data_IF_395984172905
#
_entry.id   IF_395984172905
#
_cell.length_a   1.000
_cell.length_b   1.000
_cell.length_c   1.000
_cell.angle_alpha   90.00
_cell.angle_beta   90.00
_cell.angle_gamma   90.00
#
_symmetry.space_group_name_H-M   'P 1'
#
loop_
_entity.id
_entity.type
_entity.pdbx_description
1 polymer ?
#
# COMPACT_ATOMS: atom_id res chain seq x y z
N UNK A 1 -5.91 -13.26 -19.78
CA UNK A 1 -6.70 -13.44 -18.76
C UNK A 1 -6.21 -13.54 -17.19
N UNK A 2 -6.23 -12.91 -16.91
CA UNK A 2 -5.57 -12.81 -15.62
C UNK A 2 -6.52 -12.00 -15.04
N UNK A 3 -7.61 -12.26 -14.66
CA UNK A 3 -8.82 -11.43 -14.07
C UNK A 3 -9.28 -11.98 -12.98
N UNK A 4 -8.61 -13.16 -12.04
CA UNK A 4 -9.08 -13.42 -10.95
C UNK A 4 -8.02 -12.43 -10.05
N UNK A 5 -7.83 -12.04 -9.78
CA UNK A 5 -7.79 -10.88 -10.10
C UNK A 5 -7.51 -10.17 -8.73
N UNK A 6 -6.62 -8.87 -8.92
CA UNK A 6 -6.68 -7.96 -8.41
C UNK A 6 -7.55 -7.66 -7.15
N UNK A 7 -8.78 -7.59 -7.34
CA UNK A 7 -9.84 -7.06 -6.78
C UNK A 7 -10.15 -8.39 -5.52
N UNK A 8 -9.97 -10.01 -5.97
CA UNK A 8 -10.44 -10.95 -4.77
C UNK A 8 -9.23 -11.11 -4.09
N UNK A 9 -7.58 -10.71 -4.66
CA UNK A 9 -6.61 -9.85 -3.33
C UNK A 9 -6.37 -9.33 -2.54
N UNK A 10 -7.31 -8.29 -3.10
CA UNK A 10 -8.04 -7.51 -2.11
C UNK A 10 -8.79 -7.38 -1.28
N UNK A 11 -9.91 -8.75 -1.26
CA UNK A 11 -10.94 -8.84 -0.83
C UNK A 11 -9.87 -9.76 0.51
N UNK A 12 -8.54 -10.95 -0.08
CA UNK A 12 -8.23 -11.93 0.94
C UNK A 12 -7.07 -11.27 1.90
N UNK A 13 -6.78 -10.46 0.92
CA UNK A 13 -5.88 -9.21 2.23
C UNK A 13 -6.29 -8.86 3.47
N UNK A 14 -7.55 -8.40 3.31
CA UNK A 14 -8.39 -7.80 4.29
C UNK A 14 -9.06 -8.78 5.36
N UNK A 15 -9.50 -10.36 4.69
CA UNK A 15 -9.44 -11.10 5.95
C UNK A 15 -8.27 -11.72 6.71
N UNK A 16 -7.18 -11.77 5.72
CA UNK A 16 -5.84 -12.03 6.47
C UNK A 16 -5.65 -10.66 7.83
N UNK A 17 -5.99 -9.44 7.53
CA UNK A 17 -5.83 -8.43 8.14
C UNK A 17 -6.92 -8.43 9.37
N UNK A 18 -7.73 -8.83 9.26
CA UNK A 18 -8.47 -9.25 10.55
C UNK A 18 -7.98 -9.60 11.49
N UNK A 19 -7.20 -10.96 11.45
CA UNK A 19 -6.12 -11.72 12.23
C UNK A 19 -4.80 -11.11 12.80
N UNK A 20 -4.51 -9.48 11.94
CA UNK A 20 -3.03 -9.12 12.37
C UNK A 20 -3.71 -7.43 12.73
N UNK A 21 -5.06 -6.98 13.23
CA UNK A 21 -5.09 -5.81 13.09
C UNK A 21 -4.24 -5.24 14.12
N UNK A 22 -3.54 -5.99 15.20
CA UNK A 22 -2.59 -4.85 16.15
C UNK A 22 -1.18 -4.50 15.19
N UNK A 23 -0.76 -5.09 14.44
CA UNK A 23 0.06 -5.00 13.41
C UNK A 23 0.37 -3.92 12.67
N UNK A 24 -0.93 -3.83 11.72
CA UNK A 24 -1.62 -2.88 10.83
C UNK A 24 -1.93 -1.44 11.79
N UNK A 25 -2.46 -1.38 13.22
CA UNK A 25 -2.71 -0.15 13.46
C UNK A 25 -0.71 0.31 13.92
N UNK A 26 -0.09 -0.45 14.21
CA UNK A 26 1.19 -0.42 14.56
C UNK A 26 1.74 0.58 13.01
N UNK A 27 1.80 -0.31 12.69
CA UNK A 27 2.23 0.44 10.89
C UNK A 27 1.76 2.16 10.58
N UNK A 28 0.26 1.49 10.78
CA UNK A 28 -0.49 3.46 10.35
C UNK A 28 -0.18 3.93 11.29
N UNK A 29 -0.01 3.94 12.63
CA UNK A 29 0.56 4.79 13.39
C UNK A 29 1.61 6.18 13.20
N UNK A 30 2.89 4.89 12.50
CA UNK A 30 3.69 4.85 12.08
C UNK A 30 3.75 6.36 10.93
N UNK A 31 2.79 5.65 10.01
CA UNK A 31 2.53 6.50 8.92
C UNK A 31 1.70 8.00 9.31
N UNK A 32 0.85 7.90 10.14
CA UNK A 32 0.10 9.06 11.04
C UNK A 32 1.36 10.12 11.87
N UNK A 33 2.46 9.39 12.45
CA UNK A 33 3.15 10.25 12.70
C UNK A 33 4.45 10.92 11.76
N UNK A 34 4.87 10.08 10.64
CA UNK A 34 5.26 10.85 9.66
C UNK A 34 4.42 11.46 8.99
N UNK A 35 3.20 11.65 8.44
CA UNK A 35 2.48 12.16 7.98
C UNK A 35 2.32 13.46 8.58
N UNK A 36 2.44 13.63 9.97
CA UNK A 36 2.06 15.13 10.47
C UNK A 36 3.57 15.38 10.54
N UNK A 37 4.44 15.01 10.48
CA UNK A 37 5.85 16.05 10.77
C UNK A 37 6.61 16.34 9.46
N UNK A 38 6.22 15.58 8.57
CA UNK A 38 6.59 15.58 7.17
C UNK A 38 5.87 16.44 6.11
N UNK A 39 4.66 16.25 6.76
CA UNK A 39 3.13 16.67 5.64
C UNK A 39 2.57 18.13 5.74
N UNK A 40 3.05 18.96 6.75
CA UNK A 40 2.61 20.41 6.92
C UNK A 40 1.84 20.41 7.86
N UNK A 41 1.78 19.48 9.21
CA UNK A 41 1.40 19.02 10.39
C UNK A 41 0.29 19.03 10.59
N UNK A 42 -0.32 18.82 12.20
CA UNK A 42 -1.42 17.62 12.69
C UNK A 42 -3.12 18.18 12.26
N UNK A 43 -3.26 19.07 11.07
CA UNK A 43 -4.25 19.60 10.61
C UNK A 43 -4.90 18.62 9.37
N UNK A 44 -5.86 17.92 9.17
CA UNK A 44 -5.56 17.12 7.94
C UNK A 44 -6.10 18.30 6.63
N UNK A 45 -6.54 19.49 7.08
CA UNK A 45 -7.37 20.09 6.16
C UNK A 45 -6.20 21.04 5.06
N UNK A 46 -5.11 20.81 6.34
CA UNK A 46 -3.78 21.39 5.48
C UNK A 46 -2.63 20.64 5.04
N UNK A 47 -2.98 19.38 5.44
CA UNK A 47 -2.21 18.11 5.03
C UNK A 47 -2.51 17.03 4.29
N UNK A 48 -2.71 16.82 2.83
CA UNK A 48 -3.41 15.94 1.92
C UNK A 48 -2.64 14.76 2.27
N UNK A 49 -1.49 14.31 2.49
CA UNK A 49 -0.90 12.63 3.27
C UNK A 49 -1.52 12.45 4.40
N UNK A 50 -1.72 13.33 5.31
CA UNK A 50 -2.38 12.88 6.67
C UNK A 50 -3.91 12.39 6.50
N UNK A 51 -4.13 13.35 5.32
CA UNK A 51 -6.10 13.09 5.14
C UNK A 51 -5.69 11.55 4.31
N UNK A 52 -5.11 11.65 3.66
CA UNK A 52 -4.89 10.15 3.14
C UNK A 52 -4.81 8.62 4.11
N UNK A 53 -3.62 9.19 4.79
CA UNK A 53 -3.07 8.06 6.28
C UNK A 53 -4.44 7.93 7.08
N UNK A 54 -5.44 9.18 7.16
CA UNK A 54 -6.68 8.67 8.03
C UNK A 54 -7.68 7.81 7.29
N UNK A 55 -7.75 7.92 6.46
CA UNK A 55 -8.73 7.45 5.17
C UNK A 55 -8.20 6.00 4.78
N UNK A 56 -6.92 5.41 4.91
CA UNK A 56 -5.85 4.50 4.71
C UNK A 56 -6.51 4.04 6.51
N UNK A 57 -6.55 4.44 7.64
CA UNK A 57 -6.77 3.92 8.95
C UNK A 57 -7.92 3.61 9.59
N UNK A 58 -9.30 4.42 8.82
CA UNK A 58 -10.48 4.36 8.48
C UNK A 58 -11.22 2.92 8.20
N UNK A 59 -10.68 2.74 7.06
CA UNK A 59 -10.58 1.71 5.84
C UNK A 59 -9.90 0.26 6.26
N UNK A 60 -9.73 0.36 7.36
CA UNK A 60 -8.87 -0.54 8.21
C UNK A 60 -9.16 -0.72 9.72
N UNK A 61 -10.73 0.07 10.01
CA UNK A 61 -11.73 -0.12 11.07
C UNK A 61 -10.40 0.30 12.05
N UNK A 62 -9.51 1.48 12.37
CA UNK A 62 -8.93 1.99 13.50
C UNK A 62 -10.08 2.99 14.15
N UNK A 63 -9.47 2.95 15.61
CA UNK A 63 -10.73 3.66 16.07
C UNK A 63 -10.56 5.08 15.73
N UNK A 64 -11.48 5.88 15.85
CA UNK A 64 -11.25 7.37 16.01
C UNK A 64 -9.95 7.94 17.05
N UNK A 65 -10.71 7.34 17.76
CA UNK A 65 -9.57 8.30 19.19
C UNK A 65 -7.90 7.40 19.17
N UNK A 66 -7.94 6.06 18.61
CA UNK A 66 -6.32 6.05 18.39
C UNK A 66 -5.73 7.00 17.18
N UNK A 67 -6.86 7.03 16.30
CA UNK A 67 -5.80 7.83 15.29
C UNK A 67 -6.05 9.14 15.69
N UNK A 68 -6.83 9.87 16.45
CA UNK A 68 -6.35 11.17 17.19
C UNK A 68 -5.16 11.26 18.08
N UNK A 69 -5.06 9.97 18.95
CA UNK A 69 -3.99 10.07 19.94
C UNK A 69 -2.58 9.81 19.33
N UNK A 70 -2.14 9.22 18.03
CA UNK A 70 -1.05 9.37 17.31
C UNK A 70 -0.88 10.33 16.83
N UNK A 71 -1.95 11.27 16.36
CA UNK A 71 -1.53 12.22 15.52
C UNK A 71 -1.20 13.44 16.64
N UNK A 72 -1.80 13.43 18.02
CA UNK A 72 -1.50 14.18 19.30
C UNK A 72 0.03 14.13 19.99
N UNK A 73 0.16 12.89 19.68
CA UNK A 73 1.24 12.44 19.67
C UNK A 73 2.53 12.88 19.44
N UNK A 74 2.14 12.37 18.25
CA UNK A 74 3.08 12.98 16.24
C UNK A 74 3.22 14.84 16.44
N UNK A 75 2.43 15.97 16.91
CA UNK A 75 2.42 16.92 17.27
C UNK A 75 3.02 18.09 18.44
N UNK A 76 3.44 16.80 19.52
CA UNK A 76 3.59 17.11 20.43
C UNK A 76 5.39 17.28 20.17
N UNK A 77 5.66 18.68 21.07
CA UNK A 77 7.02 18.93 21.00
C UNK A 77 8.33 17.94 22.20
N UNK A 78 9.10 17.22 21.25
CA UNK A 78 9.53 16.23 21.92
C UNK A 78 9.70 14.49 21.65
N UNK A 79 8.43 14.67 20.37
CA UNK A 79 8.41 12.75 19.92
C UNK A 79 9.90 12.46 19.46
N UNK A 80 10.12 11.76 19.88
CA UNK A 80 11.56 11.14 20.14
C UNK A 80 11.21 9.83 18.44
N UNK A 81 10.16 9.72 18.14
CA UNK A 81 9.99 8.82 16.94
C UNK A 81 10.44 9.42 15.73
N UNK A 82 11.63 9.58 15.46
CA UNK A 82 12.08 9.66 13.89
C UNK A 82 12.72 8.45 13.33
N UNK A 83 11.27 8.72 12.27
CA UNK A 83 11.29 7.11 11.57
C UNK A 83 11.94 7.80 10.01
N UNK A 84 13.00 6.69 9.14
CA UNK A 84 13.33 7.18 8.02
C UNK A 84 12.97 6.18 7.05
N UNK A 85 12.29 6.61 6.33
CA UNK A 85 11.89 6.20 5.26
C UNK A 85 13.40 4.85 4.33
N UNK A 86 13.12 4.01 4.30
CA UNK A 86 14.18 3.11 3.33
C UNK A 86 13.65 2.46 2.62
N UNK A 87 13.83 2.13 1.48
CA UNK A 87 13.82 1.11 0.39
C UNK A 87 14.35 0.32 -0.03
N UNK A 88 13.98 -0.49 -0.13
CA UNK A 88 14.95 -2.16 -0.54
C UNK A 88 14.38 -3.34 -1.63
N UNK A 89 15.26 -3.12 -2.68
CA UNK A 89 14.53 -3.72 -3.70
C UNK A 89 15.99 -4.85 -4.05
N UNK A 90 15.02 -5.97 -4.17
CA UNK A 90 15.82 -7.46 -4.55
C UNK A 90 15.08 -8.28 -5.28
N UNK A 91 15.74 -9.70 -5.43
CA UNK A 91 15.03 -10.61 -6.50
C UNK A 91 14.51 -11.95 -5.42
N UNK A 92 13.31 -12.64 -5.55
CA UNK A 92 13.01 -13.86 -5.13
C UNK A 92 13.38 -15.24 -6.27
N UNK A 93 12.97 -16.20 -5.99
CA UNK A 93 12.70 -16.92 -6.70
C UNK A 93 12.82 -16.59 -8.26
N UNK A 94 13.44 -17.92 -9.18
CA UNK A 94 13.05 -17.74 -10.37
C UNK A 94 13.38 -15.75 -11.14
N UNK A 95 13.85 -14.95 -10.31
CA UNK A 95 13.73 -13.72 -10.65
C UNK A 95 12.37 -12.59 -10.61
N UNK A 96 11.65 -13.20 -9.85
CA UNK A 96 10.29 -12.33 -9.54
C UNK A 96 11.37 -10.56 -8.83
N UNK A 97 10.64 -10.10 -9.11
CA UNK A 97 11.61 -8.82 -8.57
C UNK A 97 10.54 -8.22 -7.12
N UNK A 98 11.29 -7.46 -6.65
CA UNK A 98 10.20 -7.45 -4.97
C UNK A 98 10.83 -6.17 -4.22
N UNK A 99 10.21 -5.12 -3.89
CA UNK A 99 10.10 -3.86 -3.73
C UNK A 99 9.59 -3.98 -1.94
N UNK A 100 10.51 -3.43 -0.91
CA UNK A 100 10.11 -3.65 0.76
C UNK A 100 10.19 -2.01 0.46
N UNK A 101 9.18 -1.38 0.55
CA UNK A 101 8.88 -0.09 1.45
C UNK A 101 9.17 -0.11 2.96
N UNK A 102 10.16 0.73 3.88
CA UNK A 102 10.07 0.70 5.01
C UNK A 102 10.36 1.89 5.85
N UNK A 103 9.62 2.07 7.20
CA UNK A 103 9.57 3.16 7.67
C UNK A 103 10.17 2.48 9.43
N UNK A 104 11.25 2.80 9.39
CA UNK A 104 12.33 2.49 10.90
C UNK A 104 12.75 3.63 11.77
N UNK A 105 13.25 3.45 13.26
CA UNK A 105 13.77 4.33 13.61
C UNK A 105 15.44 3.56 13.77
N UNK A 106 15.35 1.92 13.09
CA UNK A 106 17.15 1.26 13.87
C UNK A 106 17.16 1.04 11.94
N UNK A 107 17.70 1.46 11.35
CA UNK A 107 18.10 1.20 9.79
C UNK A 107 19.09 0.06 9.71
N UNK A 108 19.80 -0.45 10.96
CA UNK A 108 20.53 -1.79 10.92
C UNK A 108 20.01 -2.86 11.61
N UNK A 109 18.13 -2.55 12.67
CA UNK A 109 17.96 -3.57 12.65
C UNK A 109 16.69 -4.17 11.39
N UNK A 110 16.37 -3.27 10.71
CA UNK A 110 15.39 -3.51 9.27
C UNK A 110 16.48 -3.97 8.31
N UNK A 111 17.71 -3.14 7.91
CA UNK A 111 18.44 -3.70 6.91
C UNK A 111 18.68 -5.57 6.89
N UNK A 112 18.88 -5.83 8.62
CA UNK A 112 19.06 -7.44 8.63
C UNK A 112 17.91 -8.00 8.69
N UNK A 113 17.02 -7.77 9.14
CA UNK A 113 15.53 -8.09 8.94
C UNK A 113 15.11 -8.72 7.67
N UNK A 114 15.50 -7.61 6.60
CA UNK A 114 15.05 -7.23 5.26
C UNK A 114 15.93 -8.45 4.65
N UNK A 115 17.36 -8.24 4.89
CA UNK A 115 18.11 -9.26 4.12
C UNK A 115 17.83 -10.94 4.68
N UNK A 116 17.75 -10.95 6.17
CA UNK A 116 17.13 -12.36 6.21
C UNK A 116 15.74 -13.07 5.50
N UNK A 117 14.83 -12.11 5.69
CA UNK A 117 13.91 -12.77 4.82
C UNK A 117 14.13 -13.01 2.98
N UNK A 118 14.66 -12.35 2.63
CA UNK A 118 15.20 -12.82 1.41
C UNK A 118 15.93 -13.86 1.20
N UNK A 119 17.00 -14.08 2.21
CA UNK A 119 17.92 -15.26 2.10
C UNK A 119 17.27 -16.64 2.44
N UNK A 120 16.36 -16.11 3.49
CA UNK A 120 14.84 -17.67 3.77
C UNK A 120 14.71 -18.23 2.90
N UNK A 121 13.98 -17.22 1.96
CA UNK A 121 13.04 -17.48 0.74
C UNK A 121 14.22 -17.81 -1.08
N UNK A 122 15.46 -18.36 -0.78
CA UNK A 122 16.20 -18.36 -1.88
C UNK A 122 16.45 -17.08 -2.62
N UNK A 123 16.21 -15.69 -1.77
CA UNK A 123 16.50 -14.69 -2.93
C UNK A 123 17.69 -13.91 -2.28
N UNK A 124 17.79 -12.70 -2.50
CA UNK A 124 18.97 -11.59 -2.49
C UNK A 124 18.21 -10.10 -2.54
N UNK A 125 18.55 -9.69 -1.51
CA UNK A 125 18.71 -7.76 -2.00
C UNK A 125 19.92 -7.50 -2.20
N UNK A 126 19.29 -6.82 -3.80
CA UNK A 126 20.39 -5.92 -4.50
C UNK A 126 20.58 -4.54 -4.02
N UNK A 127 20.96 -3.94 -5.01
CA UNK A 127 21.21 -2.53 -4.87
C UNK A 127 19.93 -1.67 -5.50
N UNK A 128 19.80 -0.38 -4.80
CA UNK A 128 18.73 0.67 -4.97
C UNK A 128 18.62 0.52 -6.61
N UNK A 129 17.41 1.04 -7.11
CA UNK A 129 17.04 0.82 -8.50
C UNK A 129 17.55 -0.77 -9.20
N UNK A 130 17.15 -1.81 -8.63
CA UNK A 130 18.03 -2.79 -9.67
C UNK A 130 16.44 -3.79 -9.52
N UNK A 131 15.46 -3.14 -9.55
CA UNK A 131 13.90 -3.78 -9.47
C UNK A 131 13.12 -2.80 -10.03
N UNK A 132 12.93 -1.56 -9.25
CA UNK A 132 12.12 -0.40 -9.57
C UNK A 132 11.70 -0.14 -10.58
N UNK A 133 12.55 -0.01 -11.97
CA UNK A 133 12.20 0.27 -13.32
C UNK A 133 11.32 -0.82 -13.18
N UNK A 134 10.72 -1.85 -13.13
CA UNK A 134 9.97 -2.76 -13.32
C UNK A 134 8.40 -2.61 -13.14
N UNK A 135 8.11 -1.44 -12.39
CA UNK A 135 7.14 -0.67 -12.21
C UNK A 135 6.88 0.45 -12.05
N UNK A 136 5.16 1.13 -11.76
CA UNK A 136 4.65 2.28 -12.11
C UNK A 136 4.03 2.63 -10.95
N UNK A 137 4.92 3.78 -10.33
CA UNK A 137 4.43 3.82 -9.05
C UNK A 137 3.04 5.25 -9.61
N UNK A 138 1.24 4.42 -9.17
CA UNK A 138 0.62 4.96 -9.53
C UNK A 138 -0.77 5.18 -8.54
N UNK A 139 -1.29 6.08 -8.10
CA UNK A 139 -2.70 6.20 -7.38
C UNK A 139 -3.60 5.43 -8.08
N UNK A 140 -4.12 3.93 -6.82
CA UNK A 140 -4.85 3.38 -7.59
C UNK A 140 -6.57 3.13 -6.36
N UNK A 141 -7.51 3.15 -7.38
CA UNK A 141 -8.69 3.31 -6.28
C UNK A 141 -9.48 2.19 -6.99
N UNK A 142 -9.88 1.15 -6.10
CA UNK A 142 -10.65 0.26 -6.05
C UNK A 142 -12.59 0.62 -5.68
N UNK A 143 -13.32 0.65 -6.26
CA UNK A 143 -14.78 0.43 -5.86
C UNK A 143 -15.41 -0.82 -6.42
N UNK A 144 -16.12 -1.62 -5.49
CA UNK A 144 -16.63 -3.05 -5.69
C UNK A 144 -18.04 -2.14 -6.46
N UNK A 145 -18.27 -3.25 -7.69
CA UNK A 145 -19.51 -2.72 -8.19
C UNK A 145 -21.09 -2.92 -7.28
N UNK A 146 -21.13 -4.52 -5.72
CA UNK A 146 -22.27 -3.82 -5.39
C UNK A 146 -22.05 -3.18 -4.55
N UNK A 147 -21.00 -2.39 -4.42
CA UNK A 147 -20.99 -1.29 -3.17
C UNK A 147 -21.07 0.44 -4.12
N UNK A 148 -21.49 0.24 -5.29
CA UNK A 148 -21.61 1.52 -5.99
C UNK A 148 -22.93 1.38 -7.02
N UNK A 149 -23.31 2.75 -6.80
CA UNK A 149 -25.16 2.74 -7.00
C UNK A 149 -25.10 3.83 -7.92
N UNK A 150 -23.43 3.77 -9.08
CA UNK A 150 -23.67 4.38 -10.46
C UNK A 150 -22.94 3.53 -11.62
N UNK A 151 -23.41 4.10 -12.41
CA UNK A 151 -23.39 3.18 -13.52
C UNK A 151 -21.90 3.20 -13.95
N UNK A 152 -21.31 2.29 -15.17
CA UNK A 152 -20.31 2.40 -15.11
C UNK A 152 -19.55 4.07 -16.38
N UNK A 153 -20.37 4.55 -16.84
CA UNK A 153 -20.01 5.33 -17.67
C UNK A 153 -20.14 6.67 -16.26
N UNK A 154 -21.01 6.92 -15.69
CA UNK A 154 -21.04 7.87 -14.70
C UNK A 154 -20.06 8.12 -13.73
N UNK A 155 -19.48 6.80 -13.19
CA UNK A 155 -18.17 6.76 -12.19
C UNK A 155 -16.77 7.17 -13.23
N UNK A 156 -16.90 6.25 -14.58
CA UNK A 156 -16.04 6.96 -15.07
C UNK A 156 -15.75 8.32 -15.84
N UNK A 157 -16.97 9.43 -16.14
CA UNK A 157 -16.71 10.36 -16.56
C UNK A 157 -16.46 11.08 -14.88
N UNK A 158 -17.18 10.50 -13.52
CA UNK A 158 -17.01 11.46 -12.16
C UNK A 158 -15.17 11.32 -12.29
N UNK A 159 -14.56 9.96 -12.42
CA UNK A 159 -13.45 9.69 -12.27
C UNK A 159 -12.09 10.62 -13.13
N UNK A 160 -13.11 10.98 -14.47
CA UNK A 160 -11.73 11.21 -15.08
C UNK A 160 -12.01 12.92 -14.65
N UNK A 161 -12.79 13.27 -14.84
CA UNK A 161 -13.23 14.82 -14.10
C UNK A 161 -12.71 15.21 -13.05
N UNK A 162 -12.35 14.01 -12.28
CA UNK A 162 -11.68 14.28 -10.59
C UNK A 162 -10.27 14.43 -11.30
N UNK A 163 -9.48 14.11 -12.30
CA UNK A 163 -8.23 13.69 -12.50
C UNK A 163 -7.57 12.49 -12.55
N UNK A 164 -8.38 11.42 -12.70
CA UNK A 164 -7.76 10.33 -13.01
C UNK A 164 -7.53 10.06 -14.52
N UNK A 165 -6.33 9.23 -14.52
CA UNK A 165 -5.59 8.94 -16.03
C UNK A 165 -6.31 7.44 -16.66
N UNK A 166 -7.04 6.76 -15.69
CA UNK A 166 -7.41 5.46 -16.27
C UNK A 166 -8.67 5.30 -15.87
N UNK A 167 -9.34 4.47 -16.46
CA UNK A 167 -10.46 3.83 -15.89
C UNK A 167 -10.64 2.24 -16.08
N UNK A 168 -10.93 0.84 -15.56
CA UNK A 168 -10.68 -0.06 -15.78
C UNK A 168 -12.34 -0.73 -15.51
N UNK A 169 -13.00 -1.21 -16.15
CA UNK A 169 -14.21 -2.27 -15.72
C UNK A 169 -14.10 -3.54 -15.54
N UNK A 170 -13.72 -4.03 -14.29
CA UNK A 170 -13.88 -5.49 -14.56
C UNK A 170 -15.12 -6.38 -13.77
N UNK A 171 -14.92 -7.80 -13.68
CA UNK A 171 -16.49 -8.12 -14.05
C UNK A 171 -16.97 -8.28 -11.86
N UNK A 172 -16.47 -7.59 -10.99
CA UNK A 172 -16.60 -7.15 -9.67
C UNK A 172 -16.34 -5.74 -9.31
N UNK A 173 -15.68 -5.22 -10.03
CA UNK A 173 -15.20 -3.94 -9.67
C UNK A 173 -14.46 -2.99 -10.97
N UNK A 174 -14.76 -1.97 -10.24
CA UNK A 174 -14.23 -0.77 -11.28
C UNK A 174 -12.50 -0.52 -10.20
N UNK A 175 -11.61 -0.12 -11.62
CA UNK A 175 -10.03 0.33 -10.93
C UNK A 175 -10.01 1.55 -11.57
N UNK A 176 -9.42 2.67 -10.59
CA UNK A 176 -9.02 3.51 -11.45
C UNK A 176 -7.93 4.15 -11.13
N UNK A 177 -7.17 4.97 -12.01
CA UNK A 177 -5.64 5.28 -11.76
C UNK A 177 -5.54 6.41 -11.91
N UNK A 178 -4.37 7.08 -11.26
CA UNK A 178 -4.25 8.08 -11.15
C UNK A 178 -2.62 8.32 -11.32
N UNK A 179 -1.61 9.26 -11.54
CA UNK A 179 -0.61 9.77 -11.20
C UNK A 179 -0.37 10.34 -9.94
N UNK A 180 0.45 9.84 -9.04
CA UNK A 180 0.66 9.78 -7.59
C UNK A 180 0.21 11.27 -6.99
N UNK A 181 0.48 11.80 -7.62
CA UNK A 181 0.41 13.66 -7.56
C UNK A 181 -1.06 14.03 -7.43
N UNK A 182 -1.86 13.03 -8.27
CA UNK A 182 -3.31 13.78 -7.99
C UNK A 182 -4.09 12.87 -7.48
N UNK A 183 -3.38 11.49 -6.48
CA UNK A 183 -4.42 10.69 -6.23
C UNK A 183 -4.86 11.34 -4.67
N UNK A 184 -5.02 12.24 -4.30
CA UNK A 184 -5.14 12.27 -3.07
C UNK A 184 -6.57 13.41 -3.11
N UNK A 185 -6.48 14.39 -4.48
CA UNK A 185 -7.52 15.10 -4.67
C UNK A 185 -8.71 14.12 -5.48
N UNK A 186 -8.52 13.17 -6.43
CA UNK A 186 -9.24 12.65 -6.93
C UNK A 186 -10.06 11.46 -5.81
N UNK A 187 -9.57 11.12 -4.63
CA UNK A 187 -9.76 9.85 -3.73
C UNK A 187 -11.10 11.05 -3.11
N UNK A 188 -10.51 12.58 -2.51
CA UNK A 188 -11.29 13.31 -1.84
C UNK A 188 -12.87 13.19 -3.15
N UNK A 189 -12.38 13.91 -4.04
CA UNK A 189 -13.99 13.71 -5.35
C UNK A 189 -14.28 12.74 -5.15
N UNK A 190 -14.09 11.43 -5.37
CA UNK A 190 -14.76 10.35 -4.99
C UNK A 190 -15.10 10.28 -3.65
N UNK A 191 -14.82 10.68 -2.54
CA UNK A 191 -15.46 10.29 -1.09
C UNK A 191 -16.80 11.48 -1.47
N UNK A 192 -16.31 12.79 -1.91
CA UNK A 192 -17.44 13.89 -1.53
C UNK A 192 -18.80 13.37 -2.29
N UNK A 193 -18.37 12.17 -3.38
CA UNK A 193 -19.62 12.40 -4.12
C UNK A 193 -20.54 10.80 -3.91
N UNK A 194 -19.66 10.50 -2.50
CA UNK A 194 -20.26 9.38 -2.14
C UNK A 194 -19.72 8.19 -2.63
N UNK A 195 -18.84 7.82 -2.99
CA UNK A 195 -17.99 6.79 -3.49
C UNK A 195 -17.48 5.47 -2.24
N UNK A 196 -18.10 4.91 -2.35
CA UNK A 196 -16.81 3.72 -1.45
C UNK A 196 -16.12 2.85 -1.78
N UNK A 197 -15.08 3.49 -1.85
CA UNK A 197 -13.65 2.73 -2.03
C UNK A 197 -13.23 1.56 -1.25
N UNK A 198 -13.53 0.23 -2.13
CA UNK A 198 -12.46 -0.73 -1.67
C UNK A 198 -11.00 -0.73 -1.07
N UNK A 199 -10.28 -0.06 -1.97
CA UNK A 199 -9.17 0.13 -1.39
C UNK A 199 -8.69 1.48 -2.31
N UNK A 200 -7.98 2.50 -1.47
CA UNK A 200 -7.68 3.68 -2.42
C UNK A 200 -6.14 4.15 -1.60
N UNK A 201 -4.49 3.58 -2.27
CA UNK A 201 -3.46 3.95 -2.00
C UNK A 201 -2.77 4.61 -3.40
N UNK A 202 -1.00 5.15 -2.99
CA UNK A 202 -0.36 5.11 -3.83
C UNK A 202 0.54 3.76 -3.91
N UNK A 203 0.33 3.36 -5.04
CA UNK A 203 1.17 1.92 -4.94
C UNK A 203 2.04 1.68 -6.20
N UNK A 204 3.08 0.53 -6.28
CA UNK A 204 3.60 0.11 -7.32
C UNK A 204 3.23 -0.96 -8.09
N UNK A 205 2.86 -0.79 -9.58
CA UNK A 205 2.42 -1.74 -10.15
C UNK A 205 3.38 -2.50 -11.56
N UNK A 206 3.23 -3.63 -11.41
CA UNK A 206 4.26 -4.44 -12.30
C UNK A 206 3.75 -4.00 -13.49
N UNK A 207 4.98 -3.38 -14.42
CA UNK A 207 4.99 -3.59 -15.70
C UNK A 207 4.64 -5.20 -16.39
N UNK A 208 5.17 -5.89 -15.77
CA UNK A 208 5.32 -7.48 -16.39
C UNK A 208 5.16 -8.48 -15.48
N UNK A 209 4.32 -9.19 -15.06
CA UNK A 209 4.22 -10.83 -13.98
C UNK A 209 5.12 -11.83 -14.21
N UNK A 210 5.93 -12.50 -13.43
CA UNK A 210 6.24 -13.65 -13.27
C UNK A 210 5.25 -14.79 -12.97
N UNK A 211 5.32 -15.79 -13.86
CA UNK A 211 4.46 -17.09 -13.13
C UNK A 211 5.79 -17.95 -12.47
N UNK A 212 5.63 -18.46 -11.52
CA UNK A 212 6.01 -19.70 -10.92
C UNK A 212 5.21 -20.94 -11.08
N UNK A 213 6.07 -21.94 -11.48
CA UNK A 213 5.35 -23.34 -11.77
C UNK A 213 5.77 -24.60 -10.51
N UNK A 214 7.39 -24.05 -10.40
CA UNK A 214 7.97 -25.03 -9.08
C UNK A 214 7.13 -24.42 -7.68
N UNK A 215 7.13 -25.74 -7.16
CA UNK A 215 6.07 -25.57 -5.98
C UNK A 215 7.25 -25.30 -5.03
N UNK A 216 8.65 -25.30 -4.76
CA UNK A 216 9.80 -25.16 -3.97
C UNK A 216 9.83 -23.53 -4.29
N UNK A 217 10.10 -22.66 -5.55
CA UNK A 217 9.85 -21.62 -6.12
C UNK A 217 8.53 -20.37 -4.97
N UNK A 218 7.57 -21.32 -5.36
CA UNK A 218 5.86 -20.73 -4.47
C UNK A 218 6.29 -20.31 -3.17
N UNK A 219 6.98 -21.88 -2.57
CA UNK A 219 6.80 -21.87 -0.94
C UNK A 219 8.01 -21.01 -0.71
N UNK A 220 9.01 -20.55 -1.42
CA UNK A 220 10.18 -19.72 -1.34
C UNK A 220 10.05 -18.12 -1.17
N UNK A 221 8.92 -18.00 -2.11
CA UNK A 221 8.64 -16.47 -2.48
C UNK A 221 7.17 -16.15 -1.04
N UNK A 222 6.60 -16.94 -1.00
CA UNK A 222 5.27 -16.64 0.34
C UNK A 222 6.51 -16.69 1.32
N UNK A 223 7.30 -17.94 1.99
CA UNK A 223 8.12 -17.29 3.19
C UNK A 223 8.66 -15.87 3.03
N UNK A 224 9.08 -15.71 1.95
CA UNK A 224 9.37 -14.22 1.48
C UNK A 224 8.68 -13.16 2.13
N UNK A 225 8.13 -13.26 1.46
CA UNK A 225 6.66 -12.12 1.67
C UNK A 225 5.99 -12.34 3.20
N UNK A 226 5.55 -13.43 3.97
CA UNK A 226 5.44 -13.85 5.00
C UNK A 226 5.87 -13.17 6.08
N UNK A 227 7.72 -13.28 6.01
CA UNK A 227 8.53 -12.44 6.97
C UNK A 227 8.52 -10.74 6.70
N UNK A 228 8.55 -10.48 5.39
CA UNK A 228 8.42 -9.12 5.23
C UNK A 228 6.88 -8.50 5.79
N UNK A 229 6.18 -9.21 5.67
CA UNK A 229 4.44 -8.51 6.27
C UNK A 229 4.83 -8.69 8.05
N UNK A 230 5.91 -9.49 8.29
CA UNK A 230 5.26 -9.98 10.09
C UNK A 230 6.44 -8.75 10.59
N UNK A 231 7.06 -7.65 9.93
CA UNK A 231 8.02 -7.05 9.98
C UNK A 231 7.73 -5.73 10.21
N UNK A 232 7.32 -5.22 11.75
CA UNK A 232 6.74 -3.80 11.87
C UNK A 232 7.34 -2.36 11.34
N UNK A 233 8.84 -2.58 10.85
CA UNK A 233 9.41 -1.72 10.19
C UNK A 233 9.04 -1.60 8.33
N UNK A 234 8.46 -3.09 7.95
CA UNK A 234 8.03 -2.91 6.79
C UNK A 234 6.31 -2.43 6.55
N UNK A 235 6.69 -0.79 5.82
CA UNK A 235 4.95 -0.77 5.71
C UNK A 235 4.09 -1.22 4.67
N UNK A 236 5.08 -1.63 3.58
CA UNK A 236 4.63 -2.29 1.90
C UNK A 236 5.36 -2.80 1.57
N UNK A 237 5.06 -4.16 0.57
CA UNK A 237 5.77 -4.96 0.34
C UNK A 237 5.31 -5.09 -1.70
N UNK A 238 5.70 -4.94 -2.50
CA UNK A 238 5.26 -5.17 -3.87
C UNK A 238 5.88 -6.29 -4.30
N UNK A 239 5.60 -6.70 -5.35
CA UNK A 239 6.07 -7.77 -6.08
C UNK A 239 5.57 -8.04 -7.58
N UNK A 240 6.17 -9.07 -8.66
CA UNK A 240 5.50 -9.00 -9.71
C UNK A 240 5.36 -10.45 -10.10
N UNK A 241 5.30 -11.15 -8.60
CA UNK A 241 4.43 -12.51 -8.90
C UNK A 241 3.47 -12.52 -9.22
N UNK A 242 2.96 -13.70 -10.02
CA UNK A 242 1.41 -14.05 -10.21
C UNK A 242 0.97 -14.90 -9.36
N UNK A 243 0.01 -14.57 -8.51
CA UNK A 243 -0.46 -15.82 -7.30
C UNK A 243 -1.35 -16.49 -8.14
#
# INVERSE_FOLDING_TARGET
>A
MSGHSKFANIKHKKEKNDAAKGKIFTKIGRELAVAVKEGGGADPANNSRLRDVIAKAKSNNMPNDTIERNIKKAAGEGSADNYEHITYEGYGPNGTAIIVKTLTDNKNRTASNVRNAFTKGSGNVGTPGCVSFMFDEKGQIFVAKEDCDMDADELMMLALDAGAEDFVEDEESYEILTDPASFSDVRLKMEEAGIVMAEAEVTMIPQTYVELTDEEDIKNIQKTLDLLEEDDDVQDVYHNWNE
#
